data_IF_356261905061
#
_entry.id   IF_356261905061
#
_cell.length_a   1.000
_cell.length_b   1.000
_cell.length_c   1.000
_cell.angle_alpha   90.00
_cell.angle_beta   90.00
_cell.angle_gamma   90.00
#
_symmetry.space_group_name_H-M   'P 1'
#
loop_
_entity.id
_entity.type
_entity.pdbx_description
1 polymer ?
#
# COMPACT_ATOMS: atom_id res chain seq x y z
N UNK A 1 -13.11 -22.13 -14.66
CA UNK A 1 -13.75 -23.36 -13.80
C UNK A 1 -14.73 -22.44 -12.99
N UNK A 2 -15.78 -23.19 -12.48
CA UNK A 2 -17.14 -22.64 -11.88
C UNK A 2 -17.09 -22.58 -10.62
N UNK A 3 -16.89 -22.10 -9.85
CA UNK A 3 -16.78 -21.49 -8.22
C UNK A 3 -17.06 -22.66 -7.59
N UNK A 4 -18.06 -23.74 -7.31
CA UNK A 4 -18.25 -24.46 -6.86
C UNK A 4 -17.32 -25.60 -6.88
N UNK A 5 -16.66 -25.89 -8.03
CA UNK A 5 -16.02 -27.03 -7.82
C UNK A 5 -14.44 -27.24 -7.25
N UNK A 6 -14.28 -25.65 -7.27
CA UNK A 6 -13.14 -25.25 -6.60
C UNK A 6 -13.31 -25.17 -5.32
N UNK A 7 -14.05 -24.42 -4.45
CA UNK A 7 -14.52 -24.57 -2.91
C UNK A 7 -14.33 -26.18 -2.88
N UNK A 8 -15.36 -27.12 -3.16
CA UNK A 8 -15.20 -28.81 -3.12
C UNK A 8 -13.70 -28.90 -2.88
N UNK A 9 -12.66 -28.89 -4.12
CA UNK A 9 -11.87 -29.37 -4.07
C UNK A 9 -10.42 -28.58 -3.09
N UNK A 10 -10.45 -27.21 -2.28
CA UNK A 10 -9.97 -26.62 -1.71
C UNK A 10 -10.35 -27.35 -0.11
N UNK A 11 -12.29 -27.40 0.01
CA UNK A 11 -12.37 -27.96 1.31
C UNK A 11 -11.83 -29.42 1.53
N UNK A 12 -12.32 -30.18 0.19
CA UNK A 12 -11.39 -31.78 0.66
C UNK A 12 -9.74 -32.04 1.16
N UNK A 13 -9.54 -30.85 0.59
CA UNK A 13 -7.74 -31.00 1.15
C UNK A 13 -6.80 -31.72 0.17
N UNK A 14 -7.89 -32.53 -1.04
CA UNK A 14 -7.31 -33.54 -1.41
C UNK A 14 -6.25 -33.17 -3.16
N UNK A 15 -5.81 -32.20 -2.88
CA UNK A 15 -4.93 -31.45 -4.04
C UNK A 15 -4.58 -30.35 -3.64
N UNK A 16 -3.02 -29.78 -3.96
CA UNK A 16 -2.66 -29.02 -3.90
C UNK A 16 -3.58 -27.37 -5.09
N UNK A 17 -4.51 -26.70 -4.30
CA UNK A 17 -4.95 -26.01 -5.70
C UNK A 17 -4.67 -25.13 -6.45
N UNK A 18 -3.19 -24.82 -6.11
CA UNK A 18 -2.17 -23.71 -6.98
C UNK A 18 -1.89 -23.96 -8.20
N UNK A 19 -2.02 -25.26 -8.66
CA UNK A 19 -1.64 -25.67 -9.83
C UNK A 19 -2.86 -25.47 -10.34
N UNK A 20 -4.14 -25.48 -10.35
CA UNK A 20 -5.24 -25.38 -11.16
C UNK A 20 -5.42 -23.52 -11.13
N UNK A 21 -4.86 -22.65 -10.27
CA UNK A 21 -4.79 -20.99 -10.33
C UNK A 21 -4.18 -20.64 -11.74
N UNK A 22 -4.59 -20.00 -12.21
CA UNK A 22 -4.28 -19.39 -13.14
C UNK A 22 -3.37 -17.86 -12.95
N UNK A 23 -2.29 -18.25 -12.56
CA UNK A 23 -0.83 -17.68 -11.79
C UNK A 23 -0.28 -16.41 -12.86
N UNK A 24 -0.84 -16.44 -14.13
CA UNK A 24 -0.45 -15.57 -15.04
C UNK A 24 -0.82 -13.99 -15.26
N UNK A 25 -1.85 -14.18 -14.44
CA UNK A 25 -2.71 -12.82 -13.95
C UNK A 25 -2.35 -12.22 -12.83
N UNK A 26 -1.49 -12.92 -11.77
CA UNK A 26 -1.10 -12.25 -10.66
C UNK A 26 -0.91 -11.63 -10.82
N UNK A 27 -1.23 -10.20 -10.22
CA UNK A 27 -0.73 -8.78 -9.93
C UNK A 27 -0.80 -8.38 -8.55
N UNK A 28 0.64 -8.22 -8.01
CA UNK A 28 0.62 -7.56 -6.65
C UNK A 28 0.22 -6.03 -6.72
N UNK A 29 -1.00 -5.92 -6.25
CA UNK A 29 -1.62 -4.41 -6.34
C UNK A 29 -0.54 -3.42 -5.60
N UNK A 30 -0.06 -2.01 -6.17
CA UNK A 30 0.49 -0.96 -5.58
C UNK A 30 1.87 -1.59 -5.48
N UNK A 31 2.71 -2.07 -6.40
CA UNK A 31 4.01 -2.59 -6.93
C UNK A 31 4.55 -1.73 -7.89
N UNK A 32 3.42 -0.95 -8.36
CA UNK A 32 3.67 0.00 -9.70
C UNK A 32 4.25 1.58 -9.21
N UNK A 33 5.65 2.08 -9.20
CA UNK A 33 6.01 3.01 -8.47
C UNK A 33 5.70 4.13 -9.55
N UNK A 34 5.05 5.29 -9.58
CA UNK A 34 5.03 6.45 -10.50
C UNK A 34 6.27 7.43 -9.89
N UNK A 35 6.92 8.13 -10.62
CA UNK A 35 7.67 9.29 -9.88
C UNK A 35 6.72 10.11 -10.16
N UNK A 36 6.64 10.98 -9.30
CA UNK A 36 6.55 12.50 -9.28
C UNK A 36 7.39 13.77 -8.82
N UNK A 37 7.55 14.94 -9.56
CA UNK A 37 8.51 15.50 -8.93
C UNK A 37 7.23 16.74 -8.24
N UNK A 38 8.21 17.33 -6.96
CA UNK A 38 7.09 18.39 -6.16
C UNK A 38 8.52 19.51 -5.96
N UNK A 39 7.96 20.57 -6.36
CA UNK A 39 8.85 21.68 -5.35
C UNK A 39 8.48 21.81 -4.35
N UNK A 40 9.47 22.27 -3.17
CA UNK A 40 9.18 22.52 -1.80
C UNK A 40 10.19 23.75 -1.02
N UNK A 41 9.61 24.57 -0.92
CA UNK A 41 10.30 25.85 -0.04
C UNK A 41 11.58 25.31 0.71
N UNK A 42 12.41 25.98 0.68
CA UNK A 42 13.60 26.05 1.39
C UNK A 42 13.78 25.63 3.21
N UNK A 43 13.36 26.47 3.70
CA UNK A 43 12.32 26.25 5.01
C UNK A 43 11.63 24.88 5.67
N UNK A 44 11.19 24.14 4.55
CA UNK A 44 10.35 22.95 4.29
C UNK A 44 11.75 21.84 4.50
N UNK A 45 12.39 21.69 3.16
CA UNK A 45 13.47 21.06 2.99
C UNK A 45 14.51 20.30 4.46
N UNK A 46 15.29 22.40 4.78
CA UNK A 46 15.51 21.88 5.92
C UNK A 46 14.90 20.91 7.00
N UNK A 47 13.86 21.44 7.66
CA UNK A 47 12.98 21.21 8.50
C UNK A 47 12.80 19.67 7.96
N UNK A 48 12.75 18.85 6.77
CA UNK A 48 13.00 17.46 6.75
C UNK A 48 13.78 16.89 6.53
N UNK A 49 15.10 17.53 6.60
CA UNK A 49 16.64 16.85 6.78
C UNK A 49 16.95 16.51 7.77
N UNK A 50 16.54 17.33 8.36
CA UNK A 50 16.53 17.71 10.60
C UNK A 50 16.20 16.60 10.67
N UNK A 51 14.76 16.17 10.38
CA UNK A 51 14.31 15.06 11.19
C UNK A 51 14.19 13.83 10.50
N UNK A 52 14.73 13.92 9.39
CA UNK A 52 15.47 12.83 8.51
C UNK A 52 16.72 12.17 9.15
N UNK A 53 17.57 13.30 9.34
CA UNK A 53 18.62 13.04 10.32
C UNK A 53 18.62 12.28 11.25
N UNK A 54 17.54 13.25 12.25
CA UNK A 54 17.37 12.75 13.74
C UNK A 54 16.39 10.88 13.47
N UNK A 55 16.36 10.32 12.42
CA UNK A 55 15.78 9.13 12.52
C UNK A 55 17.01 8.16 11.49
N UNK A 56 17.75 8.53 11.43
CA UNK A 56 18.80 8.02 10.27
C UNK A 56 18.00 7.73 9.18
N UNK A 57 16.90 7.88 8.34
CA UNK A 57 16.95 7.92 7.26
C UNK A 57 16.83 8.66 6.10
N UNK A 58 16.60 8.74 5.00
CA UNK A 58 16.76 9.34 3.63
C UNK A 58 15.07 10.18 4.11
N UNK A 59 15.68 11.59 2.75
CA UNK A 59 14.55 12.46 3.12
C UNK A 59 12.98 12.13 1.94
N UNK A 60 13.38 11.09 1.73
CA UNK A 60 12.52 9.96 0.55
C UNK A 60 11.51 9.49 1.55
N UNK A 61 12.53 8.91 2.51
CA UNK A 61 11.28 7.66 3.16
C UNK A 61 10.82 8.90 4.63
N UNK A 62 10.79 10.02 5.26
CA UNK A 62 10.17 10.16 5.97
C UNK A 62 8.88 11.01 5.46
N UNK A 63 9.39 11.97 3.63
CA UNK A 63 8.19 12.39 2.94
C UNK A 63 7.13 11.17 2.97
N UNK A 64 7.27 9.75 2.76
CA UNK A 64 6.57 8.93 2.19
C UNK A 64 5.99 8.35 3.67
N UNK A 65 6.33 8.38 4.65
CA UNK A 65 5.94 7.85 6.15
C UNK A 65 4.36 9.32 6.67
N UNK A 66 4.87 10.05 6.58
CA UNK A 66 4.07 11.12 6.58
C UNK A 66 2.96 11.63 5.88
N UNK A 67 3.10 11.15 4.49
CA UNK A 67 2.15 11.55 3.78
C UNK A 67 1.19 9.73 3.83
N UNK A 68 1.98 8.81 4.15
CA UNK A 68 0.53 7.53 4.38
C UNK A 68 0.17 8.18 5.39
N UNK A 69 1.01 8.51 6.61
CA UNK A 69 -0.42 8.61 7.69
C UNK A 69 -1.64 9.72 7.65
N UNK A 70 -0.77 10.72 6.88
CA UNK A 70 -2.12 11.88 6.44
C UNK A 70 -3.35 11.22 6.12
N UNK A 71 -3.03 10.68 4.81
CA UNK A 71 -4.02 9.62 3.74
C UNK A 71 -4.89 9.11 4.97
N UNK A 72 -3.82 8.30 5.76
CA UNK A 72 -4.68 7.61 6.55
C UNK A 72 -6.13 8.21 7.57
N UNK A 73 -5.29 9.06 7.91
CA UNK A 73 -6.18 9.53 8.90
C UNK A 73 -7.13 10.32 8.12
N UNK A 74 -6.97 10.85 6.61
CA UNK A 74 -8.17 11.59 6.15
C UNK A 74 -9.07 10.37 5.62
N UNK A 75 -8.80 9.11 5.10
CA UNK A 75 -9.70 7.82 5.05
C UNK A 75 -10.50 7.83 5.80
N UNK A 76 -9.52 7.87 7.35
CA UNK A 76 -10.52 7.31 8.95
C UNK A 76 -11.80 8.36 9.34
N UNK A 77 -11.33 9.50 9.06
CA UNK A 77 -12.31 10.91 9.32
C UNK A 77 -13.35 10.85 8.02
N UNK A 78 -13.04 10.08 6.98
CA UNK A 78 -14.08 9.62 5.91
C UNK A 78 -14.76 9.12 6.15
N UNK A 79 -14.57 8.02 6.45
CA UNK A 79 -15.71 6.32 7.30
C UNK A 79 -16.04 7.17 8.42
N UNK A 80 -15.94 8.43 9.09
CA UNK A 80 -16.88 8.34 10.32
C UNK A 80 -17.70 9.46 9.95
N UNK A 81 -17.55 10.39 9.08
CA UNK A 81 -18.67 11.28 8.64
C UNK A 81 -19.61 10.68 7.38
N UNK A 82 -19.55 9.63 7.23
CA UNK A 82 -20.67 8.41 6.45
C UNK A 82 -21.34 7.88 7.41
N UNK A 83 -21.08 7.58 8.02
CA UNK A 83 -21.52 6.56 9.28
C UNK A 83 -23.03 7.70 10.20
N UNK A 84 -23.14 8.76 10.09
CA UNK A 84 -23.98 10.05 10.63
C UNK A 84 -24.89 10.41 9.90
#
# INVERSE_FOLDING_TARGET
>A
MKAKSLDKKFDDNQSDIVDELDLSTIKRPNLTQKRVNVDFPTWMIESLDKEASRLGVTRQSIIKVWLAERLEQSTFNKSRNRTQ
#
